data_IF_506039582470
#
_entry.id   IF_506039582470
#
_cell.length_a   1.000
_cell.length_b   1.000
_cell.length_c   1.000
_cell.angle_alpha   90.00
_cell.angle_beta   90.00
_cell.angle_gamma   90.00
#
_symmetry.space_group_name_H-M   'P 1'
#
loop_
_entity.id
_entity.type
_entity.pdbx_description
1 polymer ?
#
# COMPACT_ATOMS: atom_id res chain seq x y z
N UNK A 1 12.81 -7.55 16.79
CA UNK A 1 13.56 -8.41 15.92
C UNK A 1 15.04 -8.71 15.89
N UNK A 2 15.22 -10.08 16.16
CA UNK A 2 16.37 -10.54 16.63
C UNK A 2 17.04 -11.00 14.87
N UNK A 3 18.32 -9.89 14.42
CA UNK A 3 18.46 -10.01 13.20
C UNK A 3 19.77 -11.30 13.36
N UNK A 4 19.12 -12.42 12.75
CA UNK A 4 20.05 -13.40 12.11
C UNK A 4 19.83 -13.43 10.93
N UNK A 5 20.95 -13.28 10.41
CA UNK A 5 20.70 -13.07 8.95
C UNK A 5 21.99 -12.41 7.26
N UNK A 6 23.46 -12.31 8.45
CA UNK A 6 24.47 -11.77 7.85
C UNK A 6 26.19 -12.42 8.35
N UNK A 7 25.52 -14.03 8.26
CA UNK A 7 27.20 -14.63 8.13
C UNK A 7 27.26 -16.17 7.59
N UNK A 8 27.31 -16.58 6.34
CA UNK A 8 27.82 -17.59 6.12
C UNK A 8 27.92 -17.02 4.52
N UNK A 9 29.61 -16.71 4.56
CA UNK A 9 30.71 -17.01 3.06
C UNK A 9 31.96 -16.16 3.45
N UNK A 10 32.33 -17.16 4.49
CA UNK A 10 33.85 -17.38 4.76
C UNK A 10 34.34 -19.14 4.10
N UNK A 11 34.75 -19.11 2.88
CA UNK A 11 35.58 -20.23 2.73
C UNK A 11 36.96 -20.19 3.45
N UNK A 12 37.05 -21.51 4.26
CA UNK A 12 38.26 -21.47 4.78
C UNK A 12 39.21 -21.87 3.88
N UNK A 13 40.08 -21.34 3.45
CA UNK A 13 40.86 -21.46 2.71
C UNK A 13 42.34 -21.73 3.53
N UNK A 14 42.88 -22.88 3.78
CA UNK A 14 44.32 -23.17 4.46
C UNK A 14 44.47 -23.59 5.63
N UNK A 15 44.67 -24.82 6.01
CA UNK A 15 45.12 -24.79 7.43
C UNK A 15 46.61 -24.81 7.29
N UNK A 16 46.91 -23.71 7.35
CA UNK A 16 48.71 -23.05 7.71
C UNK A 16 48.38 -23.83 9.38
N UNK A 17 49.68 -24.85 9.41
CA UNK A 17 49.72 -24.95 10.65
C UNK A 17 50.41 -23.69 11.64
N UNK A 18 49.41 -22.79 12.18
CA UNK A 18 49.73 -22.02 13.15
C UNK A 18 50.10 -22.40 14.17
N UNK A 19 51.10 -22.47 14.79
CA UNK A 19 51.65 -22.66 16.71
C UNK A 19 50.26 -22.13 16.99
N UNK A 20 49.77 -22.95 18.28
CA UNK A 20 48.77 -22.74 19.26
C UNK A 20 49.63 -21.39 19.56
N UNK A 21 48.91 -20.40 19.64
CA UNK A 21 49.10 -18.62 20.91
C UNK A 21 49.40 -19.81 22.18
N UNK A 22 50.17 -20.06 22.86
CA UNK A 22 50.61 -19.94 24.39
C UNK A 22 49.78 -19.02 24.88
N UNK A 23 48.61 -18.40 25.57
CA UNK A 23 48.36 -17.65 26.19
C UNK A 23 48.40 -17.52 27.68
N UNK A 24 49.60 -18.70 28.17
CA UNK A 24 50.37 -18.70 29.42
C UNK A 24 51.40 -18.54 29.16
N UNK A 25 52.42 -17.90 28.28
CA UNK A 25 53.45 -17.83 28.18
C UNK A 25 54.41 -19.12 28.12
N UNK A 26 53.96 -20.31 27.86
CA UNK A 26 54.68 -21.93 27.82
C UNK A 26 55.81 -21.64 27.05
N UNK A 27 55.84 -20.63 25.77
CA UNK A 27 56.92 -20.37 25.18
C UNK A 27 58.35 -19.61 25.87
N UNK A 28 57.81 -19.24 27.39
CA UNK A 28 58.70 -18.57 27.74
C UNK A 28 59.60 -19.95 28.50
N UNK A 29 58.90 -20.77 29.19
CA UNK A 29 59.34 -21.78 29.67
C UNK A 29 60.22 -23.06 29.26
N UNK A 30 60.43 -22.67 27.68
CA UNK A 30 61.19 -23.97 26.80
C UNK A 30 63.01 -23.39 27.03
N UNK A 31 63.01 -24.88 27.66
CA UNK A 31 64.38 -25.05 28.40
C UNK A 31 64.90 -24.61 29.89
N UNK A 32 64.13 -24.80 30.75
CA UNK A 32 63.87 -24.74 31.99
C UNK A 32 62.87 -25.91 32.27
N UNK A 33 63.88 -26.57 33.35
CA UNK A 33 62.80 -27.71 34.41
C UNK A 33 61.97 -27.27 35.00
N UNK A 34 60.73 -28.48 34.83
CA UNK A 34 59.65 -28.59 35.50
C UNK A 34 59.22 -27.59 36.86
N UNK A 35 60.11 -27.90 37.82
CA UNK A 35 60.61 -27.57 38.87
C UNK A 35 60.95 -25.96 39.05
N UNK A 36 61.31 -25.47 38.44
CA UNK A 36 61.75 -24.22 37.72
C UNK A 36 60.55 -23.20 37.39
N UNK A 37 60.05 -24.29 36.30
CA UNK A 37 58.19 -23.50 36.17
C UNK A 37 57.56 -23.27 36.88
N UNK A 38 57.59 -24.23 37.86
CA UNK A 38 56.17 -24.72 38.73
C UNK A 38 56.78 -23.28 39.57
N UNK A 39 57.81 -23.31 40.35
CA UNK A 39 58.24 -22.20 41.50
C UNK A 39 58.00 -20.74 40.59
N UNK A 40 58.48 -20.73 39.46
CA UNK A 40 58.53 -19.41 38.83
C UNK A 40 56.97 -18.68 38.54
N UNK A 41 56.22 -19.81 38.25
CA UNK A 41 54.48 -19.65 38.24
C UNK A 41 53.82 -19.16 39.53
N UNK A 42 54.16 -20.05 40.96
CA UNK A 42 53.69 -19.61 42.27
C UNK A 42 53.84 -18.52 42.47
N UNK A 43 55.47 -17.93 42.17
CA UNK A 43 56.48 -16.50 42.71
C UNK A 43 55.73 -15.38 41.83
N UNK A 44 55.12 -15.94 40.45
CA UNK A 44 54.87 -14.80 39.48
C UNK A 44 54.27 -13.21 39.66
N UNK A 45 53.49 -14.18 41.01
CA UNK A 45 52.84 -12.33 41.17
C UNK A 45 52.48 -11.84 42.52
N UNK A 46 54.14 -13.10 43.27
CA UNK A 46 54.27 -12.31 44.74
C UNK A 46 55.35 -10.97 44.23
N UNK A 47 55.16 -9.86 45.26
CA UNK A 47 55.30 -8.92 45.60
C UNK A 47 56.74 -9.23 46.39
N UNK A 48 57.90 -8.58 45.92
CA UNK A 48 59.17 -8.88 46.56
C UNK A 48 59.48 -10.54 47.05
N UNK A 49 59.44 -11.14 45.81
CA UNK A 49 59.52 -12.64 45.63
C UNK A 49 60.95 -13.02 45.67
N UNK A 50 61.82 -12.44 45.72
CA UNK A 50 63.09 -12.95 45.95
C UNK A 50 63.75 -13.54 47.21
N UNK A 51 62.78 -13.00 48.61
CA UNK A 51 63.52 -13.70 49.57
C UNK A 51 62.69 -15.11 49.89
N UNK A 52 61.08 -14.89 49.26
CA UNK A 52 60.28 -16.09 49.50
C UNK A 52 61.00 -17.30 48.56
N UNK A 53 61.50 -16.98 47.59
CA UNK A 53 62.32 -18.55 46.63
C UNK A 53 63.30 -18.51 47.42
N UNK A 54 64.00 -17.60 47.63
CA UNK A 54 65.54 -18.10 48.53
C UNK A 54 65.33 -18.89 49.46
N UNK A 55 64.73 -18.41 50.53
CA UNK A 55 63.89 -19.90 51.39
C UNK A 55 63.82 -21.05 51.33
N UNK A 56 62.86 -21.19 50.14
CA UNK A 56 62.16 -22.18 49.15
C UNK A 56 63.06 -23.14 49.03
N UNK A 57 64.09 -22.54 48.13
CA UNK A 57 65.38 -23.15 47.22
C UNK A 57 66.60 -23.37 47.95
N UNK A 58 66.67 -22.77 49.07
CA UNK A 58 68.07 -22.88 50.31
C UNK A 58 67.60 -23.71 50.90
N UNK A 59 66.47 -24.66 51.08
CA UNK A 59 66.03 -26.00 51.74
C UNK A 59 66.76 -27.19 51.15
N UNK A 60 66.78 -26.87 49.99
CA UNK A 60 67.40 -28.11 49.30
C UNK A 60 68.48 -27.83 48.65
N UNK A 61 69.64 -28.72 49.46
CA UNK A 61 71.09 -28.50 49.35
C UNK A 61 72.09 -28.42 48.20
N UNK A 62 71.62 -28.03 47.44
CA UNK A 62 72.52 -28.46 45.80
C UNK A 62 71.85 -27.84 44.84
N UNK A 63 71.65 -26.63 45.01
CA UNK A 63 70.67 -25.60 44.06
C UNK A 63 71.04 -24.27 43.57
N UNK A 64 72.29 -23.85 43.46
CA UNK A 64 72.50 -22.22 43.30
C UNK A 64 72.32 -21.79 42.03
N UNK A 65 71.92 -22.73 41.10
CA UNK A 65 71.35 -22.65 39.76
C UNK A 65 70.52 -22.38 39.51
N UNK A 66 69.32 -22.90 40.56
CA UNK A 66 67.97 -22.91 40.04
C UNK A 66 67.38 -21.47 40.59
N UNK A 67 67.66 -21.00 41.58
CA UNK A 67 67.29 -19.58 42.37
C UNK A 67 67.22 -18.85 41.27
N UNK A 68 68.52 -18.71 40.66
CA UNK A 68 68.54 -17.65 39.58
C UNK A 68 67.83 -17.89 38.26
N UNK A 69 67.66 -18.80 37.91
CA UNK A 69 66.74 -19.64 36.94
C UNK A 69 65.73 -19.62 36.90
N UNK A 70 64.96 -19.39 38.18
CA UNK A 70 63.56 -18.67 39.03
C UNK A 70 63.31 -17.47 38.36
N UNK A 71 64.38 -16.82 38.94
CA UNK A 71 64.01 -15.30 38.92
C UNK A 71 64.64 -14.53 37.63
N UNK A 72 65.26 -15.30 36.63
CA UNK A 72 64.95 -15.06 35.30
C UNK A 72 63.86 -15.52 34.65
N UNK A 73 62.99 -16.55 34.48
CA UNK A 73 62.04 -17.14 34.18
C UNK A 73 60.94 -16.12 34.50
N UNK A 74 60.86 -15.55 35.66
CA UNK A 74 59.64 -15.15 36.30
C UNK A 74 59.90 -13.89 35.86
N UNK A 75 61.11 -12.73 35.28
CA UNK A 75 61.35 -11.86 34.49
C UNK A 75 60.69 -11.32 33.16
N UNK A 76 61.20 -12.77 32.51
CA UNK A 76 60.59 -12.87 31.34
C UNK A 76 59.25 -13.48 31.73
N UNK A 77 58.06 -13.82 32.17
CA UNK A 77 57.52 -13.92 32.27
C UNK A 77 56.44 -12.81 32.44
N UNK A 78 56.56 -12.08 33.09
CA UNK A 78 56.36 -10.77 34.01
C UNK A 78 56.23 -9.83 32.16
N UNK A 79 57.73 -9.82 31.89
CA UNK A 79 57.33 -8.81 30.23
C UNK A 79 56.85 -9.19 29.06
N UNK A 80 56.55 -10.62 29.43
CA UNK A 80 55.96 -11.35 28.09
C UNK A 80 54.55 -11.26 28.69
N UNK A 81 53.70 -11.33 29.52
CA UNK A 81 52.64 -10.99 29.88
C UNK A 81 51.90 -9.10 29.81
N UNK A 82 53.01 -8.64 30.36
CA UNK A 82 53.18 -7.14 30.35
C UNK A 82 52.87 -7.01 28.51
N UNK A 83 53.80 -7.45 27.49
CA UNK A 83 53.62 -7.32 26.50
C UNK A 83 52.23 -7.55 25.63
N UNK A 84 51.58 -8.70 26.36
CA UNK A 84 50.23 -9.38 25.86
C UNK A 84 49.49 -8.58 26.46
N UNK A 85 48.94 -8.39 27.45
CA UNK A 85 48.39 -7.20 28.28
C UNK A 85 48.25 -5.93 27.50
N UNK A 86 49.10 -5.25 27.15
CA UNK A 86 49.14 -3.96 26.20
C UNK A 86 48.49 -4.30 24.65
N UNK A 87 49.15 -5.84 23.93
CA UNK A 87 48.46 -5.76 22.82
C UNK A 87 46.69 -6.43 23.01
N UNK A 88 46.06 -7.57 24.10
CA UNK A 88 44.85 -6.84 24.17
C UNK A 88 44.38 -5.68 24.50
N UNK A 89 44.72 -4.68 25.30
CA UNK A 89 44.06 -3.38 25.31
C UNK A 89 43.72 -2.61 24.22
N UNK A 90 45.02 -2.83 23.42
CA UNK A 90 44.88 -2.02 21.94
C UNK A 90 44.20 -2.65 21.24
N UNK A 91 43.73 -4.08 20.79
CA UNK A 91 42.87 -4.84 20.35
C UNK A 91 41.08 -3.98 20.43
N UNK A 92 41.11 -3.63 21.99
CA UNK A 92 39.82 -3.50 22.60
C UNK A 92 39.79 -2.46 22.08
N UNK A 93 40.63 -1.49 22.09
CA UNK A 93 40.73 -0.02 21.50
C UNK A 93 39.65 -0.06 20.05
N UNK A 94 40.93 -0.72 19.11
CA UNK A 94 40.56 -0.90 17.92
C UNK A 94 38.88 -1.53 17.91
N UNK A 95 38.53 -2.66 18.38
CA UNK A 95 36.95 -3.27 18.50
C UNK A 95 36.43 -2.28 19.03
N UNK A 96 36.38 -1.40 19.59
CA UNK A 96 35.35 -0.72 20.09
C UNK A 96 35.45 0.61 19.14
N UNK A 97 36.80 1.10 18.77
CA UNK A 97 36.35 2.52 17.63
C UNK A 97 35.75 1.46 16.34
N UNK A 98 36.03 0.96 15.92
CA UNK A 98 35.40 -0.70 14.73
C UNK A 98 33.67 -0.47 14.68
N UNK A 99 32.79 -0.87 16.46
CA UNK A 99 32.51 -0.81 16.81
C UNK A 99 31.03 0.30 16.40
N UNK A 100 32.00 1.58 16.97
CA UNK A 100 31.27 2.65 16.54
C UNK A 100 31.24 3.12 15.81
N UNK A 101 32.16 2.99 14.61
CA UNK A 101 32.20 3.60 13.12
C UNK A 101 31.22 2.82 12.40
N UNK A 102 30.98 1.81 13.16
CA UNK A 102 29.83 0.31 12.33
C UNK A 102 28.15 0.97 12.97
N UNK A 103 28.21 1.52 14.19
CA UNK A 103 27.11 1.99 14.74
C UNK A 103 26.96 3.69 14.15
N UNK A 104 27.62 4.45 13.78
CA UNK A 104 27.46 5.51 12.90
C UNK A 104 26.98 5.47 11.19
N UNK A 105 27.62 4.20 10.91
CA UNK A 105 27.26 3.76 9.21
C UNK A 105 26.14 3.52 9.56
N UNK A 106 25.32 2.50 10.42
CA UNK A 106 24.51 1.77 10.85
C UNK A 106 23.20 3.03 10.28
N UNK A 107 23.29 3.75 11.11
CA UNK A 107 22.72 5.34 11.52
C UNK A 107 22.30 6.36 10.02
N UNK A 108 23.50 6.08 9.30
CA UNK A 108 23.50 6.81 8.16
C UNK A 108 22.56 5.91 7.09
N UNK A 109 22.81 4.64 7.23
CA UNK A 109 21.83 3.77 6.22
C UNK A 109 20.02 3.51 6.67
N UNK A 110 20.09 3.92 7.79
CA UNK A 110 18.65 3.68 8.34
C UNK A 110 17.91 5.18 8.15
N UNK A 111 18.64 6.49 8.01
CA UNK A 111 18.18 7.82 7.40
C UNK A 111 18.20 7.87 6.12
N UNK A 112 19.08 7.24 5.49
CA UNK A 112 18.99 6.90 3.81
C UNK A 112 17.65 6.21 3.88
N UNK A 113 17.22 4.56 3.99
CA UNK A 113 16.31 4.23 3.95
C UNK A 113 15.03 4.99 4.13
N UNK A 114 14.91 5.85 5.37
CA UNK A 114 13.64 6.41 5.33
C UNK A 114 13.37 7.76 4.63
N UNK A 115 14.25 8.34 4.39
CA UNK A 115 14.46 9.11 2.58
C UNK A 115 14.09 8.85 1.40
N UNK A 116 14.45 7.22 1.14
CA UNK A 116 13.82 6.51 -0.02
C UNK A 116 12.14 6.49 0.19
N UNK A 117 12.29 6.13 1.06
CA UNK A 117 10.99 5.55 1.83
C UNK A 117 9.47 6.56 1.51
N UNK A 118 10.01 7.70 1.34
CA UNK A 118 9.13 9.26 1.81
C UNK A 118 9.75 9.65 0.30
N UNK A 119 10.42 9.37 -0.79
CA UNK A 119 10.72 9.75 -2.01
C UNK A 119 9.26 8.59 -2.81
N UNK A 120 9.19 7.45 -2.43
CA UNK A 120 8.76 6.35 -2.95
C UNK A 120 7.17 6.65 -3.06
N UNK A 121 7.11 6.92 -1.37
CA UNK A 121 5.51 7.13 -1.01
C UNK A 121 5.08 8.64 -1.67
N UNK A 122 5.75 9.74 -1.89
CA UNK A 122 5.35 11.14 -2.54
C UNK A 122 5.11 10.75 -4.44
N UNK A 123 6.26 9.57 -4.81
CA UNK A 123 6.03 9.17 -6.55
C UNK A 123 4.41 8.50 -6.31
N UNK A 124 4.06 7.59 -5.35
CA UNK A 124 3.02 6.90 -5.34
C UNK A 124 1.55 7.72 -5.74
N UNK A 125 1.96 8.62 -4.48
CA UNK A 125 0.73 9.87 -4.74
C UNK A 125 0.72 10.81 -6.17
N UNK A 126 1.77 10.79 -6.51
CA UNK A 126 1.86 11.81 -7.76
C UNK A 126 1.17 10.87 -8.75
N UNK A 127 1.31 9.17 -8.95
CA UNK A 127 0.67 8.76 -9.55
C UNK A 127 -0.48 8.45 -9.56
N UNK A 128 -1.11 8.33 -8.23
CA UNK A 128 -2.52 8.19 -8.38
C UNK A 128 -3.09 9.33 -8.54
N UNK A 129 -2.68 10.68 -8.36
CA UNK A 129 -3.42 11.57 -8.51
C UNK A 129 -3.42 11.65 -10.12
N UNK A 130 -2.14 11.83 -10.80
CA UNK A 130 -1.86 11.52 -12.41
C UNK A 130 -2.94 10.75 -13.06
N UNK A 131 -3.28 9.31 -12.18
CA UNK A 131 -4.27 8.42 -12.72
C UNK A 131 -6.08 8.76 -12.99
N UNK A 132 -5.94 9.23 -12.10
CA UNK A 132 -7.47 10.12 -10.96
C UNK A 132 -7.57 10.92 -12.65
N UNK A 133 -6.64 12.20 -12.87
CA UNK A 133 -7.12 13.18 -13.90
C UNK A 133 -7.14 12.37 -15.61
N UNK A 134 -6.00 11.28 -15.80
CA UNK A 134 -6.53 11.02 -16.73
C UNK A 134 -7.87 10.25 -16.80
N UNK A 135 -8.28 9.26 -15.88
CA UNK A 135 -9.52 8.55 -16.31
C UNK A 135 -10.49 9.68 -16.42
N UNK A 136 -10.66 11.05 -15.74
CA UNK A 136 -11.75 12.28 -15.54
C UNK A 136 -11.66 12.58 -17.03
N UNK A 137 -10.19 12.73 -17.99
CA UNK A 137 -10.85 13.21 -19.08
C UNK A 137 -11.01 11.85 -20.09
N UNK A 138 -10.64 10.74 -19.82
CA UNK A 138 -10.96 9.69 -20.90
C UNK A 138 -12.40 9.57 -20.30
N UNK A 139 -13.12 9.48 -19.34
CA UNK A 139 -14.60 9.95 -19.32
C UNK A 139 -15.11 10.79 -19.90
N UNK A 140 -14.94 12.22 -19.68
CA UNK A 140 -15.15 13.34 -20.93
C UNK A 140 -15.25 13.41 -22.20
N UNK A 141 -14.02 12.71 -22.56
CA UNK A 141 -14.10 12.15 -23.88
C UNK A 141 -14.94 11.34 -24.27
N UNK A 142 -15.10 9.84 -23.81
CA UNK A 142 -16.19 9.09 -24.07
C UNK A 142 -17.75 9.90 -23.89
N UNK A 143 -17.90 10.69 -23.24
CA UNK A 143 -19.18 11.64 -22.99
C UNK A 143 -19.47 12.46 -24.28
N UNK A 144 -18.30 13.42 -24.72
CA UNK A 144 -18.36 14.07 -25.57
C UNK A 144 -18.48 13.32 -27.14
N UNK A 145 -17.82 12.16 -27.25
CA UNK A 145 -18.30 11.19 -28.32
C UNK A 145 -19.61 10.38 -28.74
N UNK A 146 -20.08 10.38 -27.64
CA UNK A 146 -21.68 9.98 -27.33
C UNK A 146 -22.82 11.00 -27.14
N UNK A 147 -22.52 11.83 -26.90
CA UNK A 147 -23.04 12.76 -27.04
C UNK A 147 -23.17 13.43 -28.21
N UNK A 148 -21.94 13.66 -28.84
CA UNK A 148 -22.51 13.80 -30.65
C UNK A 148 -23.28 13.18 -31.14
N UNK A 149 -23.05 12.05 -31.18
CA UNK A 149 -23.73 10.89 -32.22
C UNK A 149 -25.07 10.57 -31.64
N UNK A 150 -25.36 10.84 -30.24
CA UNK A 150 -26.66 10.40 -29.36
C UNK A 150 -27.53 11.84 -29.88
N UNK A 151 -26.98 13.05 -29.69
CA UNK A 151 -28.07 14.52 -30.05
C UNK A 151 -27.08 15.35 -31.00
N UNK A 152 -26.16 16.07 -30.97
CA UNK A 152 -25.77 17.13 -31.35
C UNK A 152 -25.46 16.62 -33.02
N UNK A 153 -25.27 15.46 -33.35
CA UNK A 153 -25.15 15.12 -34.93
C UNK A 153 -26.98 14.87 -35.59
N UNK A 154 -27.65 15.15 -34.62
CA UNK A 154 -29.44 14.94 -34.98
C UNK A 154 -30.11 16.73 -35.52
N UNK A 155 -29.09 17.40 -35.40
CA UNK A 155 -28.85 18.84 -36.03
C UNK A 155 -29.33 18.56 -37.16
N UNK A 156 -28.17 17.81 -38.06
CA UNK A 156 -27.99 17.60 -39.16
C UNK A 156 -28.69 16.42 -40.26
N UNK A 157 -29.70 15.94 -39.72
CA UNK A 157 -30.86 15.27 -40.02
C UNK A 157 -31.98 16.25 -40.49
N UNK A 158 -32.74 15.72 -42.02
CA UNK A 158 -33.78 16.09 -41.86
C UNK A 158 -35.13 15.99 -40.93
N UNK A 159 -35.40 14.85 -40.34
CA UNK A 159 -36.12 13.96 -39.55
C UNK A 159 -35.00 13.83 -37.92
N UNK A 160 -35.12 14.35 -37.21
CA UNK A 160 -34.69 14.54 -35.30
C UNK A 160 -35.00 14.30 -34.93
N UNK A 161 -35.09 12.72 -34.45
CA UNK A 161 -35.19 11.87 -33.32
C UNK A 161 -34.78 12.15 -31.62
N UNK A 162 -34.96 13.69 -31.22
CA UNK A 162 -34.30 13.33 -30.27
C UNK A 162 -35.24 12.71 -28.63
N UNK A 163 -33.61 12.41 -27.99
CA UNK A 163 -34.58 11.64 -26.92
C UNK A 163 -35.42 12.65 -25.77
N UNK A 164 -36.22 11.67 -25.33
CA UNK A 164 -36.69 12.80 -23.43
C UNK A 164 -35.55 12.59 -22.64
N UNK A 165 -35.11 12.38 -22.20
CA UNK A 165 -33.59 11.80 -21.63
C UNK A 165 -32.46 11.64 -21.64
N UNK A 166 -31.56 12.02 -21.05
CA UNK A 166 -30.14 11.26 -21.44
C UNK A 166 -29.44 11.60 -19.83
N UNK A 167 -29.12 10.32 -19.20
CA UNK A 167 -28.29 10.36 -18.42
C UNK A 167 -26.94 9.68 -18.39
N UNK A 168 -25.95 10.86 -17.70
CA UNK A 168 -24.51 10.32 -17.26
C UNK A 168 -24.15 9.80 -16.24
N UNK A 169 -23.81 8.08 -16.40
CA UNK A 169 -23.57 7.67 -15.11
C UNK A 169 -21.52 7.65 -14.80
N UNK A 170 -21.06 8.30 -13.83
CA UNK A 170 -19.87 8.21 -13.30
C UNK A 170 -19.21 9.37 -13.40
N UNK A 171 -19.55 10.39 -14.03
CA UNK A 171 -19.35 11.91 -13.78
C UNK A 171 -19.68 12.48 -12.62
N UNK A 172 -18.45 12.48 -11.47
CA UNK A 172 -19.34 13.15 -10.20
C UNK A 172 -19.01 14.56 -10.06
N UNK A 173 -17.76 14.99 -10.84
CA UNK A 173 -16.91 16.18 -10.67
C UNK A 173 -17.86 17.29 -11.05
N UNK A 174 -17.96 17.95 -9.96
CA UNK A 174 -18.84 19.24 -10.95
C UNK A 174 -18.17 19.76 -12.18
N UNK A 175 -16.72 20.50 -11.62
CA UNK A 175 -16.44 20.83 -12.89
C UNK A 175 -16.01 20.10 -14.63
N UNK A 176 -15.97 18.81 -14.23
CA UNK A 176 -16.63 17.88 -15.18
C UNK A 176 -17.83 18.03 -15.76
N UNK A 177 -18.68 18.07 -14.96
CA UNK A 177 -19.89 18.13 -15.47
C UNK A 177 -20.13 19.46 -16.28
N UNK A 178 -19.69 20.48 -15.81
CA UNK A 178 -19.19 21.84 -16.69
C UNK A 178 -18.85 21.81 -17.89
N UNK A 179 -17.85 21.31 -18.11
CA UNK A 179 -17.13 20.86 -19.40
C UNK A 179 -17.79 20.67 -20.20
N UNK A 180 -18.91 19.29 -19.74
CA UNK A 180 -19.60 19.05 -20.58
C UNK A 180 -21.16 19.62 -21.26
N UNK A 181 -21.54 20.46 -20.17
CA UNK A 181 -22.74 21.59 -20.65
C UNK A 181 -21.63 22.88 -21.63
N UNK A 182 -20.18 22.96 -21.15
CA UNK A 182 -20.33 24.22 -22.26
C UNK A 182 -19.62 23.01 -23.31
N UNK A 183 -19.37 22.14 -23.49
CA UNK A 183 -19.09 21.37 -24.99
C UNK A 183 -20.31 21.11 -25.75
N UNK A 184 -21.19 20.83 -24.89
CA UNK A 184 -22.63 21.30 -25.84
C UNK A 184 -23.49 22.45 -26.22
N UNK A 185 -23.27 23.43 -25.33
CA UNK A 185 -23.27 25.10 -25.94
C UNK A 185 -22.30 25.70 -26.86
N UNK A 186 -20.46 24.65 -27.05
CA UNK A 186 -20.33 25.28 -28.18
C UNK A 186 -20.20 24.84 -29.03
N UNK A 187 -21.26 23.70 -29.17
CA UNK A 187 -22.25 22.60 -30.73
C UNK A 187 -23.46 23.57 -30.83
N UNK A 188 -23.63 24.50 -30.36
CA UNK A 188 -24.74 25.37 -30.67
C UNK A 188 -26.07 24.88 -30.41
N UNK A 189 -25.80 24.43 -29.32
CA UNK A 189 -27.18 23.57 -28.50
C UNK A 189 -27.42 24.45 -27.37
N UNK A 190 -29.15 24.85 -27.50
CA UNK A 190 -29.95 25.90 -25.99
C UNK A 190 -29.64 25.03 -24.88
N UNK A 191 -28.78 25.39 -24.08
CA UNK A 191 -28.73 24.42 -22.39
C UNK A 191 -29.43 25.43 -21.80
N UNK A 192 -30.53 24.79 -20.92
CA UNK A 192 -31.10 25.92 -19.47
C UNK A 192 -30.88 24.57 -18.33
N UNK A 193 -30.16 25.39 -17.26
CA UNK A 193 -29.88 24.87 -15.95
C UNK A 193 -30.89 24.86 -15.38
N UNK A 194 -31.23 24.07 -14.77
CA UNK A 194 -32.29 23.94 -13.69
C UNK A 194 -31.59 23.38 -12.15
N UNK A 195 -31.81 23.74 -10.57
CA UNK A 195 -31.18 23.09 -9.66
C UNK A 195 -32.38 23.01 -8.75
N UNK A 196 -32.03 21.51 -8.65
CA UNK A 196 -33.61 21.17 -7.69
C UNK A 196 -33.31 21.53 -6.19
N UNK A 197 -31.84 21.74 -5.63
CA UNK A 197 -31.62 22.13 -4.84
C UNK A 197 -32.22 23.31 -4.05
N UNK A 198 -32.49 24.52 -5.62
CA UNK A 198 -33.09 26.19 -5.03
C UNK A 198 -33.97 26.13 -5.17
N UNK A 199 -35.16 24.92 -5.57
CA UNK A 199 -36.79 24.86 -6.00
C UNK A 199 -36.97 24.02 -4.67
N UNK A 200 -38.37 24.22 -3.72
CA UNK A 200 -39.27 24.06 -2.99
C UNK A 200 -40.19 22.71 -4.08
N UNK A 201 -40.38 21.87 -2.86
CA UNK A 201 -40.77 20.79 -2.75
C UNK A 201 -42.09 20.77 -4.13
N UNK A 202 -42.87 21.95 -3.18
CA UNK A 202 -44.51 22.68 -3.73
C UNK A 202 -44.27 22.92 -5.03
N UNK A 203 -43.09 23.45 -5.46
CA UNK A 203 -43.60 24.34 -6.84
C UNK A 203 -42.26 23.55 -7.94
N UNK A 204 -41.64 22.47 -7.93
CA UNK A 204 -40.40 22.22 -8.52
C UNK A 204 -41.39 21.49 -10.03
N UNK A 205 -42.39 21.38 -9.79
CA UNK A 205 -43.13 20.38 -11.24
C UNK A 205 -43.59 21.67 -11.85
N UNK A 206 -44.29 22.85 -11.12
CA UNK A 206 -44.32 24.24 -11.71
C UNK A 206 -43.26 24.96 -12.40
N UNK A 207 -42.29 25.07 -12.12
CA UNK A 207 -41.14 25.90 -12.32
C UNK A 207 -40.30 24.90 -13.73
N UNK A 208 -40.11 23.42 -13.33
CA UNK A 208 -39.95 22.44 -13.94
C UNK A 208 -40.78 22.64 -15.89
N UNK A 209 -42.13 22.30 -15.38
CA UNK A 209 -43.11 22.90 -16.54
C UNK A 209 -43.17 24.53 -17.36
N UNK A 210 -42.66 25.18 -16.53
CA UNK A 210 -42.41 26.66 -17.11
C UNK A 210 -41.38 26.92 -17.99
N UNK A 211 -40.18 26.07 -17.43
CA UNK A 211 -39.19 26.07 -18.75
C UNK A 211 -39.76 25.03 -19.92
N UNK A 212 -39.99 24.18 -19.95
CA UNK A 212 -40.36 23.47 -21.02
C UNK A 212 -41.32 24.18 -21.75
N UNK A 213 -42.40 25.14 -21.21
CA UNK A 213 -43.45 25.98 -21.72
C UNK A 213 -42.49 26.80 -22.76
N UNK A 214 -41.72 27.22 -22.03
CA UNK A 214 -41.06 28.75 -22.87
C UNK A 214 -39.75 27.76 -24.27
N UNK A 215 -39.38 26.93 -24.21
CA UNK A 215 -38.97 26.20 -24.59
C UNK A 215 -39.70 25.87 -26.45
N UNK A 216 -40.81 25.45 -26.17
CA UNK A 216 -42.13 24.93 -26.70
C UNK A 216 -42.12 26.38 -27.40
N UNK A 217 -41.93 27.69 -27.05
CA UNK A 217 -42.40 28.34 -28.54
C UNK A 217 -41.08 28.94 -28.96
N UNK A 218 -39.92 28.37 -28.94
CA UNK A 218 -38.47 28.12 -29.98
C UNK A 218 -38.49 27.04 -30.72
N UNK A 219 -38.04 27.49 -32.23
CA UNK A 219 -38.52 26.45 -33.28
C UNK A 219 -37.40 25.07 -32.58
N UNK A 220 -36.12 26.29 -31.88
CA UNK A 220 -35.06 25.10 -31.62
C UNK A 220 -34.70 24.16 -30.51
N UNK A 221 -34.68 23.27 -30.56
CA UNK A 221 -35.04 22.13 -29.44
C UNK A 221 -33.83 22.19 -29.10
N UNK A 222 -34.55 22.17 -27.48
CA UNK A 222 -33.13 22.59 -26.41
C UNK A 222 -32.64 21.66 -25.60
N UNK A 223 -31.87 21.99 -24.52
CA UNK A 223 -31.27 20.66 -23.55
C UNK A 223 -32.10 21.41 -21.99
N UNK A 224 -32.92 20.67 -21.52
CA UNK A 224 -32.58 21.18 -19.57
C UNK A 224 -31.78 19.94 -18.98
N UNK A 225 -30.56 20.98 -18.35
CA UNK A 225 -29.73 20.45 -17.49
C UNK A 225 -30.32 20.15 -16.01
N UNK A 226 -30.54 19.36 -15.69
CA UNK A 226 -31.56 18.96 -13.90
C UNK A 226 -29.93 18.91 -12.76
N UNK A 227 -29.43 19.82 -12.45
CA UNK A 227 -28.74 19.08 -11.02
C UNK A 227 -29.70 19.27 -10.02
N UNK A 228 -28.53 18.21 -9.07
CA UNK A 228 -29.20 17.91 -7.55
C UNK A 228 -30.53 17.02 -8.23
N UNK A 229 -30.72 16.39 -9.55
CA UNK A 229 -31.56 15.32 -9.78
C UNK A 229 -32.64 14.12 -8.74
N UNK A 230 -31.59 14.10 -7.79
CA UNK A 230 -32.06 13.01 -7.04
C UNK A 230 -32.32 13.32 -5.73
N UNK A 231 -32.74 14.76 -5.40
CA UNK A 231 -33.77 15.41 -4.67
C UNK A 231 -35.07 15.25 -4.64
N UNK A 232 -36.03 15.15 -5.64
CA UNK A 232 -36.82 14.43 -5.94
C UNK A 232 -37.50 13.14 -6.76
N UNK A 233 -36.25 12.98 -7.07
CA UNK A 233 -36.41 11.26 -7.50
C UNK A 233 -35.95 10.14 -6.92
N UNK A 234 -35.53 10.34 -5.65
CA UNK A 234 -35.62 8.67 -4.82
C UNK A 234 -36.74 8.96 -4.01
N UNK A 235 -37.53 7.64 -4.04
CA UNK A 235 -38.64 6.96 -3.60
C UNK A 235 -38.73 6.93 -2.21
N UNK A 236 -39.45 8.46 -1.45
CA UNK A 236 -39.53 8.29 -0.60
C UNK A 236 -40.92 8.75 -0.19
N UNK A 237 -41.83 8.70 1.03
CA UNK A 237 -43.23 9.38 1.52
C UNK A 237 -43.51 10.40 0.56
N UNK A 238 -42.54 11.77 1.16
CA UNK A 238 -42.12 13.02 0.97
C UNK A 238 -42.77 13.13 -0.88
N UNK A 239 -42.15 12.73 -1.45
CA UNK A 239 -41.43 12.48 -2.84
C UNK A 239 -42.39 11.87 -3.64
N UNK A 240 -43.22 10.97 -3.24
CA UNK A 240 -44.20 9.94 -4.31
C UNK A 240 -44.98 10.77 -4.96
N UNK A 241 -45.69 12.20 -5.00
CA UNK A 241 -46.58 12.68 -5.35
C UNK A 241 -45.89 13.34 -6.68
N UNK A 242 -44.67 14.20 -6.16
CA UNK A 242 -43.59 14.71 -7.09
C UNK A 242 -43.27 13.83 -8.40
N UNK A 243 -42.67 12.70 -8.26
CA UNK A 243 -42.27 11.45 -9.06
C UNK A 243 -43.23 11.33 -9.90
N UNK A 244 -44.36 10.61 -9.47
CA UNK A 244 -45.72 10.54 -10.38
C UNK A 244 -45.78 12.47 -11.30
N UNK A 245 -45.41 13.06 -10.84
CA UNK A 245 -45.92 14.26 -11.84
C UNK A 245 -44.61 14.23 -13.06
N UNK A 246 -43.38 14.33 -12.45
CA UNK A 246 -41.80 14.59 -12.97
C UNK A 246 -42.15 13.08 -14.12
N UNK A 247 -42.45 11.95 -13.81
CA UNK A 247 -42.50 11.03 -14.27
C UNK A 247 -43.20 10.83 -15.85
N UNK A 248 -44.70 11.36 -15.96
CA UNK A 248 -45.37 11.70 -17.09
C UNK A 248 -45.14 13.24 -17.57
N UNK A 249 -43.78 13.96 -16.65
CA UNK A 249 -43.70 14.97 -17.97
C UNK A 249 -42.63 14.64 -18.21
N UNK A 250 -41.28 13.83 -18.18
CA UNK A 250 -40.25 12.98 -18.57
C UNK A 250 -40.60 12.14 -19.60
N UNK A 251 -41.62 11.33 -19.65
CA UNK A 251 -42.27 10.58 -20.75
C UNK A 251 -42.65 11.29 -21.98
N UNK A 252 -42.50 12.63 -22.18
CA UNK A 252 -43.20 13.31 -23.44
C UNK A 252 -42.17 14.68 -23.42
N UNK A 253 -40.94 15.35 -23.03
CA UNK A 253 -40.24 15.98 -22.70
C UNK A 253 -40.20 16.42 -24.48
N UNK A 254 -39.18 15.65 -24.99
CA UNK A 254 -38.96 15.50 -26.12
C UNK A 254 -40.19 15.99 -27.50
N UNK A 255 -40.76 15.07 -27.18
CA UNK A 255 -42.23 14.94 -28.49
C UNK A 255 -43.19 17.02 -28.28
N UNK A 256 -43.30 16.85 -26.88
CA UNK A 256 -44.24 18.13 -26.71
C UNK A 256 -43.68 19.54 -26.36
N UNK A 257 -42.57 19.39 -25.78
CA UNK A 257 -41.83 20.50 -25.84
C UNK A 257 -40.68 20.66 -26.25
N UNK A 258 -40.07 20.11 -27.18
CA UNK A 258 -38.97 20.05 -28.36
C UNK A 258 -37.45 20.69 -26.94
N UNK A 259 -37.88 18.94 -25.83
CA UNK A 259 -37.12 19.19 -25.41
C UNK A 259 -35.97 18.69 -25.03
N UNK A 260 -34.76 17.83 -24.77
CA UNK A 260 -34.30 16.75 -23.84
C UNK A 260 -33.92 16.90 -22.72
N UNK A 261 -33.66 16.04 -21.63
CA UNK A 261 -33.36 16.53 -20.07
C UNK A 261 -32.24 15.96 -20.23
N UNK A 262 -31.18 17.01 -19.40
CA UNK A 262 -29.95 16.19 -19.10
C UNK A 262 -29.75 15.98 -17.61
N UNK A 263 -29.40 14.46 -17.52
CA UNK A 263 -28.32 14.63 -15.74
C UNK A 263 -27.68 13.86 -15.56
N UNK A 264 -26.24 14.06 -14.62
CA UNK A 264 -25.54 13.17 -14.34
C UNK A 264 -26.05 12.29 -12.87
N UNK A 265 -25.46 11.31 -12.85
CA UNK A 265 -25.98 10.32 -11.75
C UNK A 265 -25.24 9.52 -11.72
N UNK A 266 -24.41 9.05 -10.62
CA UNK A 266 -23.51 8.32 -10.08
C UNK A 266 -23.93 6.93 -9.68
N UNK A 267 -25.08 7.18 -9.33
CA UNK A 267 -26.05 5.61 -8.43
C UNK A 267 -27.75 6.03 -8.94
N UNK A 268 -27.81 5.54 -9.83
CA UNK A 268 -29.26 5.46 -10.20
C UNK A 268 -29.78 4.46 -9.92
N UNK A 269 -29.51 3.52 -9.01
CA UNK A 269 -30.44 2.63 -8.46
C UNK A 269 -30.87 3.59 -7.06
N UNK A 270 -30.77 3.83 -6.89
CA UNK A 270 -31.14 4.63 -5.31
C UNK A 270 -32.60 5.42 -5.97
N UNK A 271 -32.97 6.16 -7.35
CA UNK A 271 -33.76 7.06 -8.11
C UNK A 271 -35.06 5.42 -8.33
N UNK A 272 -36.41 6.35 -7.97
CA UNK A 272 -37.47 5.71 -8.44
C UNK A 272 -36.94 4.86 -10.02
N UNK A 273 -37.38 3.49 -10.16
CA UNK A 273 -37.78 2.97 -11.23
C UNK A 273 -38.48 3.57 -12.05
N UNK A 274 -39.86 3.90 -12.03
CA UNK A 274 -40.70 5.25 -13.06
C UNK A 274 -40.00 6.78 -13.14
N UNK A 275 -39.16 6.93 -12.89
CA UNK A 275 -38.27 7.37 -13.15
C UNK A 275 -37.31 7.35 -14.28
N UNK A 276 -36.66 6.32 -13.82
CA UNK A 276 -34.93 6.20 -14.83
C UNK A 276 -35.28 4.89 -15.33
N UNK A 277 -36.63 4.39 -15.60
CA UNK A 277 -37.04 2.68 -16.46
C UNK A 277 -37.76 3.76 -17.91
N UNK A 278 -37.89 2.79 -18.99
CA UNK A 278 -38.51 3.14 -20.36
C UNK A 278 -38.00 3.93 -21.49
N UNK A 279 -38.99 5.02 -22.01
CA UNK A 279 -38.31 5.28 -22.64
C UNK A 279 -37.77 7.06 -22.11
N UNK A 280 -37.92 7.23 -21.06
CA UNK A 280 -37.91 8.24 -20.08
C UNK A 280 -36.45 9.02 -20.44
N UNK A 281 -35.24 7.86 -19.70
CA UNK A 281 -34.15 7.62 -20.16
C UNK A 281 -33.27 6.72 -21.00
N UNK A 282 -33.91 6.96 -22.35
CA UNK A 282 -33.72 5.38 -23.41
C UNK A 282 -32.51 5.83 -23.76
N UNK A 283 -31.36 6.56 -23.54
CA UNK A 283 -29.88 6.71 -23.63
C UNK A 283 -29.00 7.17 -22.10
N UNK A 284 -28.42 6.29 -21.97
CA UNK A 284 -27.83 6.30 -20.55
C UNK A 284 -26.12 5.84 -21.37
N UNK A 285 -25.59 7.43 -20.65
CA UNK A 285 -23.92 6.75 -21.12
C UNK A 285 -23.19 6.61 -19.70
N UNK A 286 -22.73 5.34 -19.71
CA UNK A 286 -22.22 4.77 -18.25
C UNK A 286 -20.86 4.52 -18.66
N UNK A 287 -20.04 5.49 -18.43
CA UNK A 287 -18.48 5.99 -18.06
C UNK A 287 -17.97 5.19 -17.11
N UNK A 288 -18.49 4.36 -16.18
CA UNK A 288 -18.44 4.12 -14.56
C UNK A 288 -17.37 2.88 -15.03
N UNK A 289 -17.39 2.38 -15.96
CA UNK A 289 -16.63 0.94 -16.59
C UNK A 289 -14.94 1.76 -17.24
N UNK A 290 -14.88 3.04 -17.08
CA UNK A 290 -13.44 3.31 -17.19
C UNK A 290 -12.76 3.54 -16.17
N UNK A 291 -11.96 2.78 -15.93
CA UNK A 291 -11.40 2.73 -15.04
C UNK A 291 -9.73 2.88 -15.24
N UNK A 292 -8.82 3.15 -14.31
CA UNK A 292 -7.50 4.10 -15.16
C UNK A 292 -6.70 2.36 -15.56
N UNK A 293 -5.07 2.97 -14.93
CA UNK A 293 -4.17 2.23 -14.99
C UNK A 293 -4.81 0.81 -13.80
N UNK A 294 -4.69 -0.85 -14.58
CA UNK A 294 -4.68 -1.66 -13.69
C UNK A 294 -4.33 -2.04 -12.40
N UNK A 295 -3.19 -1.26 -11.68
CA UNK A 295 -2.42 -1.25 -10.82
C UNK A 295 -1.53 0.48 -10.76
N UNK A 296 -1.86 0.85 -9.44
CA UNK A 296 -0.69 2.29 -9.69
C UNK A 296 0.12 2.52 -8.36
N UNK A 297 -0.48 1.90 -7.19
CA UNK A 297 0.52 1.68 -6.03
C UNK A 297 0.32 1.06 -4.64
N UNK A 298 1.41 0.91 -3.70
CA UNK A 298 0.86 0.19 -2.57
C UNK A 298 1.44 1.26 -1.50
N UNK A 299 0.21 1.88 -0.58
CA UNK A 299 0.67 3.14 -0.13
C UNK A 299 0.65 2.24 1.50
N UNK A 300 1.45 2.51 2.40
CA UNK A 300 1.59 2.24 3.75
C UNK A 300 0.82 2.06 4.41
N UNK A 301 0.36 1.60 5.04
CA UNK A 301 -0.44 1.25 6.53
C UNK A 301 0.38 1.13 7.91
N UNK A 302 -0.56 1.46 9.30
CA UNK A 302 0.19 1.20 10.38
C UNK A 302 0.23 -0.60 10.49
N UNK A 303 -0.13 -1.88 9.88
CA UNK A 303 -0.55 -3.02 9.89
C UNK A 303 -0.97 -3.47 8.78
N UNK A 304 -0.44 -2.62 7.60
CA UNK A 304 -0.58 -3.23 6.16
C UNK A 304 -0.39 -2.22 4.81
N UNK A 305 -0.93 -2.43 4.19
CA UNK A 305 -0.91 -1.52 2.78
C UNK A 305 -2.35 -1.10 2.55
N UNK A 306 -3.02 -0.25 1.66
CA UNK A 306 -3.82 -0.12 0.64
C UNK A 306 -2.79 -0.01 -0.85
N UNK A 307 -3.62 -1.42 -1.77
CA UNK A 307 -3.53 -1.41 -2.94
C UNK A 307 -4.42 -0.75 -3.67
N UNK A 308 -3.30 0.69 -4.11
CA UNK A 308 -4.65 1.09 -5.14
C UNK A 308 -4.50 0.52 -6.89
N UNK A 309 -5.50 0.36 -7.30
CA UNK A 309 -5.32 0.02 -8.78
C UNK A 309 -7.13 0.63 -9.02
N UNK A 310 -7.14 1.51 -10.03
CA UNK A 310 -8.29 2.50 -11.25
C UNK A 310 -7.99 3.53 -10.31
N UNK A 311 -8.70 4.46 -10.56
CA UNK A 311 -8.96 5.98 -10.18
C UNK A 311 -9.84 6.12 -8.80
N UNK A 312 -10.91 5.34 -8.84
CA UNK A 312 -11.90 5.51 -7.77
C UNK A 312 -11.29 5.09 -6.55
N UNK A 313 -11.71 5.91 -5.13
CA UNK A 313 -11.91 5.25 -4.20
C UNK A 313 -12.38 4.07 -3.65
N UNK A 314 -13.83 3.67 -4.52
CA UNK A 314 -13.67 2.41 -4.35
C UNK A 314 -13.18 1.02 -5.05
N UNK A 315 -12.09 1.92 -5.77
CA UNK A 315 -11.29 0.53 -6.46
C UNK A 315 -10.73 -0.05 -5.69
N UNK A 316 -10.14 0.43 -4.17
CA UNK A 316 -8.73 0.46 -3.28
C UNK A 316 -9.44 -0.99 -2.94
N UNK A 317 -7.87 -1.32 -2.54
CA UNK A 317 -8.34 -2.75 -1.27
C UNK A 317 -7.26 -2.68 -0.21
N UNK A 318 -7.83 -2.94 1.12
CA UNK A 318 -6.90 -2.97 2.24
C UNK A 318 -6.32 -4.39 2.42
N UNK A 319 -4.78 -4.68 2.06
CA UNK A 319 -4.16 -5.76 2.67
C UNK A 319 -3.58 -5.87 4.38
N UNK A 320 -3.67 -6.90 4.68
CA UNK A 320 -2.76 -7.36 6.32
C UNK A 320 -2.48 -8.62 6.23
N UNK A 321 -1.37 -8.16 6.88
CA UNK A 321 -0.59 -9.40 7.18
C UNK A 321 -1.62 -10.13 8.68
N UNK A 322 -1.34 -11.71 7.59
CA UNK A 322 -2.40 -12.78 8.61
C UNK A 322 -3.71 -12.43 8.92
N UNK A 323 -4.31 -13.25 8.77
CA UNK A 323 -6.08 -13.26 9.68
C UNK A 323 -6.03 -12.88 10.78
N UNK A 324 -6.45 -11.76 11.14
CA UNK A 324 -6.35 -11.39 12.73
C UNK A 324 -5.25 -11.12 13.09
N UNK A 325 -4.09 -11.31 12.54
CA UNK A 325 -2.69 -10.89 13.38
C UNK A 325 -2.10 -12.75 13.62
N UNK A 326 -2.83 -13.31 13.17
CA UNK A 326 -2.60 -15.00 13.52
C UNK A 326 -1.71 -15.93 13.05
N UNK A 327 -1.58 -15.80 11.78
CA UNK A 327 -0.71 -16.81 10.88
C UNK A 327 0.34 -15.65 9.99
N UNK A 328 1.62 -15.36 10.05
CA UNK A 328 2.14 -14.21 9.20
C UNK A 328 2.42 -14.79 7.87
N UNK A 329 2.12 -15.93 7.31
CA UNK A 329 2.01 -16.18 6.46
C UNK A 329 0.52 -16.69 5.11
N UNK A 330 -0.29 -15.53 6.27
CA UNK A 330 -1.38 -15.47 5.66
C UNK A 330 -1.73 -14.08 4.89
N UNK A 331 -2.26 -13.43 3.53
CA UNK A 331 -2.90 -12.01 3.04
C UNK A 331 -4.31 -12.28 3.24
N UNK A 332 -4.74 -11.01 4.24
CA UNK A 332 -6.14 -10.71 4.59
C UNK A 332 -6.30 -10.02 3.37
N UNK A 333 -7.59 -9.96 2.58
CA UNK A 333 -8.14 -8.85 1.73
C UNK A 333 -9.03 -8.60 2.49
N UNK A 334 -9.45 -7.75 2.11
CA UNK A 334 -9.99 -6.66 3.29
C UNK A 334 -11.62 -6.35 2.34
N UNK A 335 -11.87 -7.43 1.39
CA UNK A 335 -13.56 -6.69 0.60
C UNK A 335 -14.03 -8.42 0.55
N UNK A 336 -15.07 -8.07 0.12
CA UNK A 336 -15.70 -9.25 -0.57
C UNK A 336 -16.13 -8.95 -2.18
N UNK A 337 -15.67 -7.59 -2.55
CA UNK A 337 -15.86 -7.36 -4.10
C UNK A 337 -15.00 -8.32 -4.44
N UNK A 338 -15.42 -9.76 -5.49
CA UNK A 338 -14.96 -10.64 -6.24
C UNK A 338 -14.28 -9.97 -7.59
N UNK A 339 -14.52 -8.41 -8.24
CA UNK A 339 -13.39 -7.77 -9.17
C UNK A 339 -12.31 -7.81 -8.47
N UNK A 340 -11.85 -7.31 -7.09
CA UNK A 340 -11.35 -6.66 -6.75
C UNK A 340 -10.05 -7.45 -5.66
N UNK A 341 -10.48 -8.78 -5.77
CA UNK A 341 -10.01 -9.77 -4.98
C UNK A 341 -9.43 -10.53 -6.27
N UNK A 342 -10.15 -10.51 -7.63
CA UNK A 342 -9.27 -10.96 -8.59
C UNK A 342 -8.26 -10.47 -8.88
N UNK A 343 -8.32 -9.04 -8.77
CA UNK A 343 -6.99 -7.76 -9.00
C UNK A 343 -5.86 -7.85 -8.06
N UNK A 344 -5.88 -8.44 -6.86
CA UNK A 344 -5.20 -8.65 -5.83
C UNK A 344 -4.36 -9.93 -6.25
N UNK A 345 -5.06 -10.64 -6.88
CA UNK A 345 -4.67 -12.26 -6.72
C UNK A 345 -3.88 -12.01 -7.99
N UNK A 346 -4.06 -11.21 -9.23
CA UNK A 346 -3.54 -11.20 -10.51
C UNK A 346 -2.00 -10.53 -10.15
N UNK A 347 -2.06 -9.36 -8.88
CA UNK A 347 -0.33 -8.70 -8.77
C UNK A 347 -0.03 -9.57 -7.16
N UNK A 348 -0.32 -10.52 -7.44
CA UNK A 348 0.57 -11.27 -5.90
C UNK A 348 2.07 -10.92 -5.98
N UNK A 349 2.87 -11.01 -6.98
CA UNK A 349 4.26 -11.22 -6.84
C UNK A 349 4.45 -9.61 -6.99
N UNK A 350 4.53 -8.55 -7.38
CA UNK A 350 4.30 -7.39 -6.79
C UNK A 350 4.05 -7.11 -4.92
N UNK A 351 3.02 -7.79 -4.66
CA UNK A 351 2.51 -8.14 -3.08
C UNK A 351 3.73 -8.83 -2.53
N UNK A 352 4.02 -9.59 -3.05
CA UNK A 352 5.03 -10.42 -2.33
C UNK A 352 6.85 -9.74 -2.26
N UNK A 353 6.53 -8.61 -3.36
CA UNK A 353 8.12 -7.87 -3.74
C UNK A 353 8.32 -6.95 -2.11
N UNK A 354 6.67 -6.58 -1.14
CA UNK A 354 6.73 -6.30 -0.79
C UNK A 354 7.46 -6.64 0.82
N UNK A 355 8.22 -6.19 1.92
CA UNK A 355 9.26 -6.71 2.78
C UNK A 355 8.23 -7.55 3.79
N UNK A 356 6.95 -6.65 4.40
CA UNK A 356 6.00 -7.20 4.79
C UNK A 356 5.17 -8.44 4.52
N UNK A 357 5.34 -8.73 2.97
CA UNK A 357 4.32 -10.04 2.32
C UNK A 357 5.19 -10.86 2.00
N UNK A 358 6.17 -10.72 2.36
CA UNK A 358 7.12 -11.30 1.25
C UNK A 358 7.35 -12.67 1.45
N UNK A 359 6.91 -13.27 2.61
CA UNK A 359 6.51 -14.65 3.34
C UNK A 359 5.19 -15.42 3.15
N UNK A 360 4.15 -14.81 2.40
CA UNK A 360 2.77 -14.86 2.40
C UNK A 360 2.83 -16.28 1.42
N UNK A 361 1.87 -17.55 1.84
CA UNK A 361 1.60 -18.99 1.23
C UNK A 361 0.14 -18.84 1.03
N UNK A 362 -0.78 -18.38 1.40
CA UNK A 362 -2.18 -18.17 1.80
C UNK A 362 -2.69 -16.38 1.17
N UNK A 363 -4.03 -16.90 0.54
CA UNK A 363 -4.82 -15.02 0.83
C UNK A 363 -6.49 -15.62 1.60
N UNK A 364 -6.80 -15.05 2.51
CA UNK A 364 -7.90 -15.21 2.76
C UNK A 364 -9.17 -13.94 2.75
N UNK A 365 -9.98 -14.08 2.79
CA UNK A 365 -10.82 -12.88 2.53
C UNK A 365 -12.34 -13.15 2.82
N UNK A 366 -13.42 -12.01 3.21
CA UNK A 366 -14.64 -12.62 3.43
C UNK A 366 -15.46 -13.05 2.49
N UNK A 367 -16.49 -13.92 2.59
CA UNK A 367 -17.10 -14.52 1.36
C UNK A 367 -17.31 -13.70 -0.05
N UNK A 368 -16.65 -13.80 -1.33
CA UNK A 368 -16.99 -13.09 -2.84
C UNK A 368 -18.29 -13.06 -2.85
N UNK A 369 -18.71 -11.42 -3.23
CA UNK A 369 -19.42 -11.94 -4.40
C UNK A 369 -19.90 -12.72 -4.73
N UNK A 370 -19.33 -13.30 -5.74
CA UNK A 370 -19.47 -14.72 -6.75
C UNK A 370 -18.75 -15.48 -6.80
N UNK A 371 -18.40 -16.32 -5.82
CA UNK A 371 -17.71 -17.92 -5.37
C UNK A 371 -17.73 -18.65 -6.47
N UNK A 372 -17.87 -18.69 -7.38
CA UNK A 372 -17.97 -19.96 -8.33
C UNK A 372 -16.37 -18.80 -9.60
N UNK A 373 -16.56 -17.33 -9.59
CA UNK A 373 -15.49 -16.79 -10.65
C UNK A 373 -14.16 -16.95 -10.16
N UNK A 374 -13.77 -17.55 -8.84
CA UNK A 374 -12.48 -17.64 -8.63
C UNK A 374 -12.60 -19.20 -7.99
N UNK A 375 -11.42 -19.30 -9.24
CA UNK A 375 -10.88 -21.25 -8.65
C UNK A 375 -10.27 -21.03 -7.56
N UNK A 376 -10.56 -22.30 -6.91
CA UNK A 376 -9.62 -23.25 -6.09
C UNK A 376 -9.61 -22.24 -4.69
N UNK A 377 -10.99 -21.69 -4.31
CA UNK A 377 -11.96 -20.82 -3.50
C UNK A 377 -12.18 -22.02 -2.09
N UNK A 378 -11.35 -22.19 -0.95
CA UNK A 378 -11.56 -23.46 0.34
C UNK A 378 -12.39 -22.45 1.28
N UNK A 379 -14.14 -22.54 1.39
CA UNK A 379 -14.61 -22.40 2.77
C UNK A 379 -14.02 -22.86 3.94
N UNK A 380 -13.63 -22.06 4.61
CA UNK A 380 -13.30 -21.77 6.06
C UNK A 380 -14.16 -21.95 7.06
N UNK A 381 -14.50 -22.87 8.35
CA UNK A 381 -14.82 -22.87 9.24
C UNK A 381 -15.14 -21.55 10.19
N UNK A 382 -13.72 -20.71 10.05
CA UNK A 382 -14.12 -19.43 10.70
C UNK A 382 -15.01 -18.44 10.12
N UNK A 383 -15.65 -17.14 10.31
CA UNK A 383 -15.91 -16.50 10.37
C UNK A 383 -15.63 -14.95 10.69
N UNK A 384 -16.18 -13.73 10.22
CA UNK A 384 -15.43 -12.57 10.56
C UNK A 384 -16.61 -12.10 11.78
N UNK A 385 -16.72 -10.74 12.00
CA UNK A 385 -17.16 -10.46 12.83
C UNK A 385 -18.33 -10.39 12.86
N UNK A 386 -18.81 -9.69 11.54
CA UNK A 386 -20.10 -9.85 11.36
C UNK A 386 -20.67 -11.05 10.76
N UNK A 387 -20.48 -12.03 10.59
CA UNK A 387 -20.50 -13.39 10.67
C UNK A 387 -20.88 -13.85 9.12
N UNK A 388 -20.05 -13.36 7.98
CA UNK A 388 -19.31 -13.73 7.06
C UNK A 388 -18.41 -14.51 7.25
N UNK A 389 -19.01 -15.79 6.16
CA UNK A 389 -17.63 -17.35 6.07
C UNK A 389 -16.77 -16.52 5.58
N UNK A 390 -15.84 -17.41 6.14
CA UNK A 390 -13.89 -16.82 5.29
C UNK A 390 -13.77 -17.83 4.28
N UNK A 391 -13.10 -17.05 3.33
CA UNK A 391 -12.65 -18.26 2.07
C UNK A 391 -10.92 -18.30 2.31
N UNK A 392 -10.33 -18.96 1.92
CA UNK A 392 -8.92 -19.32 1.41
C UNK A 392 -8.57 -19.70 0.34
N UNK A 393 -7.25 -19.21 -0.07
CA UNK A 393 -6.83 -19.63 -1.47
C UNK A 393 -5.04 -19.95 -1.21
N UNK A 394 -4.75 -20.92 -1.86
CA UNK A 394 -3.02 -21.47 -1.96
C UNK A 394 -2.65 -20.49 -2.82
N UNK A 395 -1.56 -19.18 -2.16
CA UNK A 395 -0.86 -18.33 -3.03
C UNK A 395 0.26 -19.67 -4.05
N UNK A 396 0.36 -20.45 -4.93
CA UNK A 396 1.40 -20.83 -5.43
C UNK A 396 2.64 -19.89 -6.11
N UNK A 397 3.60 -20.56 -5.66
CA UNK A 397 5.23 -19.70 -5.93
C UNK A 397 4.51 -19.90 -7.64
N UNK A 398 4.51 -18.73 -8.35
CA UNK A 398 4.79 -18.64 -9.97
C UNK A 398 6.26 -18.52 -9.99
#
# INVERSE_FOLDING_TARGET
MRISGIYNNYRPYGTAYRSKPSFRGEECEEGYGPYVVSMAKKYLYVKDNSTWIWKEVYEDDDMGFTYNDIIALIKKLKTTYANKDKKIQALETNINKANSDNETELAKHIKLSREIDKENDSRDAERIQVNKLLVKELRKKQIFKELYYKYIKLNELDEKNYPHGIMILGLDDKDAQKDVINYLKNNDCNVVQIDFNKIPLRTVNKEFLTHLKRNKQSDEHSIIYIDNFDKYTVPTDENFNIINKLKSTLCTCSDEYNTTVLVFESNPERLDENIIGGHRFKKKIDVRNIKGAEFIAFVPKYDGYTMHFGADENDNVDLYLGSFGSNFNTLWIDTSSTEKIKKVLQNIDKIKSKELFKNIEYAEMPKPDDVKSIPNLIPLERKTKDFKTIYSIELFNK
#
